data_IF_299499986429
#
_entry.id   IF_299499986429
#
_cell.length_a   1.000
_cell.length_b   1.000
_cell.length_c   1.000
_cell.angle_alpha   90.00
_cell.angle_beta   90.00
_cell.angle_gamma   90.00
#
_symmetry.space_group_name_H-M   'P 1'
#
loop_
_entity.id
_entity.type
_entity.pdbx_description
1 polymer ?
#
# COMPACT_ATOMS: atom_id res chain seq x y z
N UNK A 1 26.57 49.12 -4.24
CA UNK A 1 26.01 48.08 -3.45
C UNK A 1 24.50 48.26 -4.52
N UNK A 2 24.01 48.83 -5.74
CA UNK A 2 22.84 49.18 -5.93
C UNK A 2 22.63 48.60 -7.48
N UNK A 3 23.90 48.19 -7.95
CA UNK A 3 23.87 48.00 -9.36
C UNK A 3 23.73 46.44 -10.27
N UNK A 4 23.34 45.59 -8.90
CA UNK A 4 22.79 44.28 -9.20
C UNK A 4 21.38 43.85 -9.12
N UNK A 5 20.42 45.13 -9.06
CA UNK A 5 19.10 45.26 -8.79
C UNK A 5 18.43 44.60 -10.18
N UNK A 6 17.79 43.70 -10.42
CA UNK A 6 16.88 43.99 -11.75
C UNK A 6 15.40 43.73 -11.48
N UNK A 7 14.64 44.33 -12.12
CA UNK A 7 13.21 44.76 -12.18
C UNK A 7 12.24 43.82 -11.95
N UNK A 8 11.20 43.53 -11.39
CA UNK A 8 10.43 42.36 -11.43
C UNK A 8 9.94 41.60 -12.40
N UNK A 9 9.63 42.40 -14.00
CA UNK A 9 9.77 41.28 -15.03
C UNK A 9 10.68 40.76 -15.30
N UNK A 10 12.58 40.90 -15.33
CA UNK A 10 13.40 40.04 -15.26
C UNK A 10 13.21 39.38 -14.60
N UNK A 11 13.16 39.55 -13.22
CA UNK A 11 13.11 38.36 -12.45
C UNK A 11 12.50 37.40 -12.28
N UNK A 12 11.08 38.10 -12.84
CA UNK A 12 10.10 37.23 -12.73
C UNK A 12 10.65 35.79 -14.03
N UNK A 13 11.11 36.26 -15.06
CA UNK A 13 11.38 35.73 -15.99
C UNK A 13 12.48 34.42 -15.43
N UNK A 14 13.71 34.95 -14.31
CA UNK A 14 14.76 33.91 -14.02
C UNK A 14 14.06 32.88 -13.10
N UNK A 15 12.85 33.26 -12.49
CA UNK A 15 12.93 32.54 -11.62
C UNK A 15 11.23 31.76 -11.86
N UNK A 16 10.81 31.50 -13.49
CA UNK A 16 9.99 30.80 -14.13
C UNK A 16 8.22 31.59 -12.86
N UNK A 17 8.45 32.66 -12.81
CA UNK A 17 7.04 33.67 -12.24
C UNK A 17 6.86 34.38 -12.90
N UNK A 18 5.13 34.77 -12.44
CA UNK A 18 4.69 36.13 -13.57
C UNK A 18 5.41 37.07 -12.51
N UNK A 19 5.12 38.03 -13.01
CA UNK A 19 5.07 39.79 -12.48
C UNK A 19 4.06 39.54 -11.61
N UNK A 20 3.07 39.22 -11.96
CA UNK A 20 1.37 39.20 -10.58
C UNK A 20 1.78 38.31 -9.85
N UNK A 21 2.20 37.31 -9.73
CA UNK A 21 2.55 36.27 -8.62
C UNK A 21 3.71 36.96 -7.86
N UNK A 22 5.06 37.42 -7.96
CA UNK A 22 5.55 38.24 -7.68
C UNK A 22 5.17 39.33 -6.62
N UNK A 23 4.21 40.21 -7.01
CA UNK A 23 3.58 41.01 -6.41
C UNK A 23 2.32 40.60 -5.33
N UNK A 24 2.10 39.87 -5.69
CA UNK A 24 1.06 38.82 -4.57
C UNK A 24 1.81 38.27 -3.38
N UNK A 25 3.52 37.42 -3.81
CA UNK A 25 3.93 37.43 -2.55
C UNK A 25 4.82 38.30 -2.01
N UNK A 26 4.55 39.17 -2.35
CA UNK A 26 5.08 40.34 -1.53
C UNK A 26 3.95 41.08 -0.90
N UNK A 27 2.71 41.15 -1.31
CA UNK A 27 1.57 41.75 -0.93
C UNK A 27 1.38 40.72 0.41
N UNK A 28 1.19 39.28 0.33
CA UNK A 28 1.25 38.59 1.46
C UNK A 28 2.75 38.53 2.29
N UNK A 29 3.88 39.19 1.82
CA UNK A 29 4.75 38.75 2.72
C UNK A 29 5.60 37.49 2.59
N UNK A 30 5.09 36.87 1.63
CA UNK A 30 6.11 35.56 1.10
C UNK A 30 7.72 35.40 0.65
N UNK A 31 7.37 36.90 -0.03
CA UNK A 31 8.78 37.26 -1.39
C UNK A 31 8.77 38.78 -1.30
N UNK A 32 9.46 39.21 -0.44
CA UNK A 32 9.69 41.00 -0.45
C UNK A 32 10.52 41.13 -1.67
N UNK A 33 10.54 42.21 -2.31
CA UNK A 33 11.72 42.51 -2.91
C UNK A 33 12.66 43.11 -2.22
N UNK A 34 13.52 43.48 -2.73
CA UNK A 34 15.07 44.12 -2.16
C UNK A 34 14.61 45.69 -1.99
N UNK A 35 14.21 45.78 -3.19
CA UNK A 35 13.57 47.71 -2.87
C UNK A 35 12.46 47.97 -3.69
N UNK A 36 11.95 48.93 -3.21
CA UNK A 36 10.64 49.77 -3.40
C UNK A 36 10.97 50.78 -3.99
N UNK A 37 11.01 51.32 -5.16
CA UNK A 37 11.21 52.96 -5.66
C UNK A 37 9.57 53.65 -5.01
N UNK A 38 10.09 54.54 -4.32
CA UNK A 38 8.95 55.34 -3.39
C UNK A 38 7.93 56.12 -4.21
N UNK A 39 9.11 56.79 -5.43
CA UNK A 39 8.64 57.86 -6.60
C UNK A 39 7.79 56.97 -7.42
N UNK A 40 7.66 55.89 -8.17
CA UNK A 40 6.66 55.36 -9.04
C UNK A 40 6.42 54.10 -8.83
N UNK A 41 6.61 53.36 -7.94
CA UNK A 41 5.93 52.13 -7.18
C UNK A 41 6.92 50.80 -7.54
N UNK A 42 7.87 50.86 -8.02
CA UNK A 42 8.23 49.58 -8.94
C UNK A 42 8.91 49.07 -7.67
N UNK A 43 9.28 47.92 -8.50
CA UNK A 43 9.51 46.38 -7.51
C UNK A 43 10.61 45.99 -7.94
N UNK A 44 12.26 46.09 -7.67
CA UNK A 44 13.59 45.75 -7.47
C UNK A 44 13.73 44.95 -7.29
N UNK A 45 14.31 43.53 -7.08
CA UNK A 45 14.70 41.96 -6.66
C UNK A 45 16.03 41.93 -6.67
N UNK A 46 16.89 41.36 -5.60
CA UNK A 46 18.46 40.69 -5.80
C UNK A 46 18.91 39.66 -6.60
N UNK A 47 19.82 38.96 -6.58
CA UNK A 47 20.22 38.14 -7.61
C UNK A 47 19.83 37.04 -6.28
N UNK A 48 20.40 37.25 -5.26
CA UNK A 48 20.27 35.93 -3.66
C UNK A 48 18.96 35.73 -3.77
N UNK A 49 17.75 36.60 -4.01
CA UNK A 49 16.82 36.51 -4.12
C UNK A 49 16.01 35.48 -4.98
N UNK A 50 16.91 34.86 -5.95
CA UNK A 50 16.60 34.00 -7.11
C UNK A 50 16.17 32.49 -6.26
N UNK A 51 17.30 31.96 -5.39
CA UNK A 51 16.98 30.34 -4.99
C UNK A 51 15.50 30.26 -4.12
N UNK A 52 15.36 31.27 -3.05
CA UNK A 52 13.83 31.56 -2.82
C UNK A 52 12.91 31.82 -3.14
N UNK A 53 12.75 32.63 -4.23
CA UNK A 53 11.97 32.63 -5.58
C UNK A 53 11.55 31.35 -5.99
N UNK A 54 12.86 30.35 -6.41
CA UNK A 54 12.51 29.25 -7.30
C UNK A 54 11.78 28.33 -6.07
N UNK A 55 11.94 28.20 -5.16
CA UNK A 55 11.85 27.24 -3.65
C UNK A 55 10.25 27.85 -3.70
N UNK A 56 9.65 28.62 -3.66
CA UNK A 56 8.72 29.18 -3.16
C UNK A 56 7.62 28.59 -4.90
N UNK A 57 7.70 28.89 -5.93
CA UNK A 57 7.58 28.13 -6.99
C UNK A 57 7.11 26.84 -7.01
N UNK A 58 8.53 25.79 -6.69
CA UNK A 58 8.11 24.49 -6.38
C UNK A 58 7.77 23.76 -5.09
N UNK A 59 7.23 25.04 -4.37
CA UNK A 59 6.78 24.31 -2.96
C UNK A 59 5.00 24.95 -3.33
N UNK A 60 4.42 25.95 -4.61
CA UNK A 60 3.23 25.99 -4.77
C UNK A 60 2.75 24.98 -5.92
N UNK A 61 4.17 24.49 -6.74
CA UNK A 61 3.83 23.70 -7.78
C UNK A 61 3.04 22.01 -6.93
N UNK A 62 3.26 22.09 -5.95
CA UNK A 62 2.26 21.06 -4.98
C UNK A 62 1.55 21.22 -4.60
N UNK A 63 0.98 22.56 -4.40
CA UNK A 63 -0.33 23.29 -3.35
C UNK A 63 0.50 23.44 -2.26
N UNK A 64 1.23 23.35 -1.41
CA UNK A 64 1.65 23.04 -0.32
C UNK A 64 1.12 24.94 0.31
N UNK A 65 -0.19 24.48 0.96
CA UNK A 65 -0.51 26.19 1.37
C UNK A 65 0.60 27.54 2.01
N UNK A 66 0.11 28.78 1.68
CA UNK A 66 0.70 29.99 1.82
C UNK A 66 1.30 29.30 3.15
N UNK A 67 0.48 29.81 4.31
CA UNK A 67 1.66 29.83 5.73
C UNK A 67 2.39 28.74 5.88
N UNK A 68 2.68 27.68 5.21
CA UNK A 68 3.13 26.49 5.29
C UNK A 68 4.54 26.93 4.27
N UNK A 69 4.00 26.97 3.09
CA UNK A 69 5.68 27.92 2.30
C UNK A 69 6.26 28.84 3.33
N UNK A 70 5.43 29.72 3.90
CA UNK A 70 6.52 31.21 4.70
C UNK A 70 7.63 30.12 5.73
N UNK A 71 6.90 29.07 6.46
CA UNK A 71 7.41 28.26 7.29
C UNK A 71 8.90 27.40 6.72
N UNK A 72 8.64 27.24 5.42
CA UNK A 72 9.59 26.47 5.02
C UNK A 72 10.50 27.63 4.57
N UNK A 73 10.00 28.97 4.07
CA UNK A 73 11.37 29.89 3.36
C UNK A 73 11.69 30.75 4.20
N UNK A 74 11.01 30.94 6.02
CA UNK A 74 11.72 31.78 6.95
C UNK A 74 12.34 30.53 7.50
N UNK A 75 12.82 29.50 7.30
CA UNK A 75 13.72 29.24 7.89
C UNK A 75 13.47 28.02 9.25
N UNK A 76 12.44 27.54 9.32
CA UNK A 76 11.29 26.78 10.74
C UNK A 76 12.39 25.72 10.89
N UNK A 77 13.27 25.54 12.21
CA UNK A 77 14.09 25.53 12.97
C UNK A 77 14.87 24.14 12.15
N UNK A 78 16.07 24.59 11.34
CA UNK A 78 16.83 23.70 9.93
C UNK A 78 15.80 22.64 9.20
N UNK A 79 16.33 22.75 8.51
CA UNK A 79 16.30 21.69 7.41
C UNK A 79 15.19 20.77 7.27
N UNK A 80 15.63 19.55 8.29
CA UNK A 80 14.71 18.79 8.45
C UNK A 80 13.26 18.81 9.44
N UNK A 81 13.19 20.59 9.66
CA UNK A 81 11.55 20.82 9.87
C UNK A 81 11.01 21.35 8.67
N UNK A 82 11.67 21.56 7.86
CA UNK A 82 11.13 22.15 6.29
C UNK A 82 11.11 20.20 5.72
N UNK A 83 11.76 19.82 5.70
CA UNK A 83 11.20 18.75 5.25
C UNK A 83 10.44 17.31 5.46
N UNK A 84 9.78 18.08 7.02
CA UNK A 84 9.02 17.58 8.11
C UNK A 84 7.48 18.32 7.40
N UNK A 85 7.77 19.67 6.98
CA UNK A 85 6.52 20.43 6.73
C UNK A 85 5.83 19.36 5.35
N UNK A 86 6.91 19.39 4.02
CA UNK A 86 6.75 18.91 2.67
C UNK A 86 6.06 17.13 3.45
N UNK A 87 6.32 16.73 3.91
CA UNK A 87 6.25 15.15 4.16
C UNK A 87 4.93 15.29 4.53
N UNK A 88 4.40 16.17 5.66
CA UNK A 88 3.31 16.12 6.61
C UNK A 88 2.14 16.34 5.12
N UNK A 89 2.67 17.09 4.47
CA UNK A 89 1.59 17.82 3.04
C UNK A 89 1.22 16.59 2.28
N UNK A 90 2.38 15.64 1.95
CA UNK A 90 2.03 14.63 1.00
C UNK A 90 1.25 13.83 1.31
N UNK A 91 1.66 13.28 3.34
CA UNK A 91 0.49 12.57 3.59
C UNK A 91 -0.98 12.74 3.93
N UNK A 92 -1.04 14.41 3.38
CA UNK A 92 -2.31 15.11 3.47
C UNK A 92 -3.14 14.80 2.40
N UNK A 93 -2.26 15.05 1.15
CA UNK A 93 -2.85 14.84 -0.15
C UNK A 93 -3.32 13.89 -0.63
N UNK A 94 -2.22 12.58 -0.46
CA UNK A 94 -2.18 10.96 -0.51
C UNK A 94 -4.27 10.77 0.11
N UNK A 95 -3.86 11.32 1.35
CA UNK A 95 -5.06 10.46 2.05
C UNK A 95 -6.42 11.34 2.08
N UNK A 96 -6.05 12.34 1.31
CA UNK A 96 -7.33 13.12 0.46
C UNK A 96 -8.00 12.67 -0.47
N UNK A 97 -6.49 12.12 -1.26
CA UNK A 97 -6.73 11.31 -2.89
C UNK A 97 -7.28 9.80 -2.60
N UNK A 98 -7.32 9.01 -1.35
CA UNK A 98 -7.71 7.96 -0.84
C UNK A 98 -9.15 8.06 -0.74
N UNK A 99 -9.46 9.28 -0.12
CA UNK A 99 -10.96 9.26 0.74
C UNK A 99 -11.88 9.38 -0.41
N UNK A 100 -11.25 10.95 -1.30
CA UNK A 100 -12.07 11.13 -2.94
C UNK A 100 -11.83 9.94 -3.86
N UNK A 101 -11.74 9.04 -3.77
CA UNK A 101 -11.77 7.71 -4.48
C UNK A 101 -12.55 6.96 -4.16
N UNK A 102 -12.45 6.67 -2.85
CA UNK A 102 -13.49 6.03 -2.19
C UNK A 102 -15.22 6.76 -2.08
N UNK A 103 -14.88 8.06 -1.87
CA UNK A 103 -15.90 8.81 -1.96
C UNK A 103 -16.93 8.12 -3.68
N UNK A 104 -16.27 8.26 -4.96
CA UNK A 104 -16.43 8.26 -5.88
C UNK A 104 -16.68 6.95 -6.25
N UNK A 105 -16.00 5.80 -5.44
CA UNK A 105 -16.28 4.71 -6.00
C UNK A 105 -18.02 3.98 -5.46
N UNK A 106 -18.54 5.06 -3.70
CA UNK A 106 -19.74 4.28 -3.55
C UNK A 106 -20.75 5.11 -4.09
N UNK A 107 -20.46 6.18 -4.55
CA UNK A 107 -21.21 6.77 -5.54
C UNK A 107 -21.61 6.05 -6.90
N UNK A 108 -20.21 5.44 -7.52
CA UNK A 108 -20.63 4.95 -8.66
C UNK A 108 -21.68 3.78 -8.55
N UNK A 109 -21.20 2.69 -7.11
CA UNK A 109 -21.65 1.49 -6.34
C UNK A 109 -23.35 1.83 -6.41
N UNK A 110 -24.15 3.29 -6.10
CA UNK A 110 -25.25 3.69 -5.69
C UNK A 110 -25.52 4.48 -6.79
N UNK A 111 -24.82 4.36 -8.24
CA UNK A 111 -25.53 4.97 -9.26
C UNK A 111 -25.82 3.09 -9.77
N UNK A 112 -25.45 2.76 -9.71
CA UNK A 112 -25.14 1.09 -10.58
C UNK A 112 -26.13 -0.13 -9.93
N UNK A 113 -26.22 0.49 -8.70
CA UNK A 113 -27.63 -0.46 -7.94
C UNK A 113 -28.82 -0.14 -8.97
N UNK A 114 -29.13 0.44 -9.49
CA UNK A 114 -30.22 0.88 -10.25
C UNK A 114 -31.20 -0.25 -11.28
N UNK A 115 -30.09 -1.06 -11.02
CA UNK A 115 -30.29 -2.71 -12.63
C UNK A 115 -28.99 -3.31 -12.81
N UNK A 116 -28.48 -3.42 -11.35
CA UNK A 116 -27.19 -4.18 -11.40
C UNK A 116 -27.46 -5.44 -10.94
N UNK A 117 -27.40 -6.95 -11.90
CA UNK A 117 -27.38 -7.96 -11.42
C UNK A 117 -26.36 -8.31 -10.46
N UNK A 118 -26.39 -9.41 -9.31
CA UNK A 118 -25.41 -9.43 -7.98
C UNK A 118 -24.04 -10.66 -8.98
N UNK A 119 -23.40 -10.48 -8.43
CA UNK A 119 -21.70 -10.91 -9.13
C UNK A 119 -22.16 -12.72 -9.11
N UNK A 120 -21.94 -13.09 -9.82
CA UNK A 120 -21.99 -14.35 -9.60
C UNK A 120 -20.40 -15.28 -10.28
N UNK A 121 -19.95 -16.26 -9.89
CA UNK A 121 -18.60 -16.81 -10.66
C UNK A 121 -18.91 -18.12 -10.12
N UNK A 122 -18.27 -18.90 -11.40
CA UNK A 122 -17.96 -20.80 -10.86
C UNK A 122 -16.73 -20.54 -10.50
N UNK A 123 -15.82 -21.29 -10.09
CA UNK A 123 -14.80 -21.46 -9.59
C UNK A 123 -14.21 -23.51 -9.05
N UNK A 124 -13.41 -23.87 -9.26
CA UNK A 124 -12.74 -25.43 -8.59
C UNK A 124 -13.16 -25.07 -6.97
N UNK A 125 -13.95 -26.13 -6.57
CA UNK A 125 -13.96 -26.03 -4.70
C UNK A 125 -12.51 -25.86 -4.10
N UNK A 126 -11.66 -27.11 -4.36
CA UNK A 126 -10.72 -27.29 -4.55
C UNK A 126 -9.38 -26.35 -4.22
N UNK A 127 -9.49 -25.31 -5.34
CA UNK A 127 -8.60 -24.51 -5.83
C UNK A 127 -9.05 -23.42 -4.72
N UNK A 128 -10.74 -22.86 -4.39
CA UNK A 128 -11.46 -22.05 -3.58
C UNK A 128 -10.62 -22.40 -2.18
N UNK A 129 -11.33 -23.81 -1.60
CA UNK A 129 -10.59 -23.96 -0.84
C UNK A 129 -9.03 -23.94 0.20
N UNK A 130 -8.46 -23.91 -1.07
CA UNK A 130 -6.89 -23.44 -0.96
C UNK A 130 -6.90 -22.40 -0.93
N UNK A 131 -7.57 -21.24 -1.21
CA UNK A 131 -7.23 -20.30 -1.23
C UNK A 131 -7.86 -19.35 0.10
N UNK A 132 -8.55 -20.11 0.36
CA UNK A 132 -8.99 -19.68 1.92
C UNK A 132 -8.36 -19.87 2.93
N UNK A 133 -7.66 -21.26 2.77
CA UNK A 133 -6.42 -21.52 3.70
C UNK A 133 -5.15 -20.51 3.52
N UNK A 134 -5.19 -20.32 2.72
CA UNK A 134 -4.00 -19.46 2.58
C UNK A 134 -4.25 -17.76 2.87
N UNK A 135 -5.15 -17.43 2.78
CA UNK A 135 -5.80 -16.02 2.87
C UNK A 135 -6.22 -15.81 4.46
N UNK A 136 -7.05 -16.86 4.61
CA UNK A 136 -7.81 -16.53 5.83
C UNK A 136 -7.02 -16.37 7.44
N UNK A 137 -6.05 -16.84 7.37
CA UNK A 137 -4.67 -16.69 8.56
C UNK A 137 -3.97 -15.71 8.51
N UNK A 138 -4.43 -14.19 7.83
CA UNK A 138 -3.67 -13.10 7.72
C UNK A 138 -4.94 -12.22 8.44
N UNK A 139 -6.39 -12.88 8.47
CA UNK A 139 -6.90 -11.62 8.88
C UNK A 139 -6.72 -11.78 10.44
N UNK A 140 -7.02 -10.17 10.91
CA UNK A 140 -6.86 -10.08 12.37
C UNK A 140 -7.91 -10.84 13.48
N UNK A 141 -7.53 -10.96 14.34
CA UNK A 141 -9.09 -11.22 15.54
C UNK A 141 -9.15 -10.34 16.09
N UNK A 142 -10.83 -9.83 15.95
CA UNK A 142 -11.78 -9.14 15.94
C UNK A 142 -11.89 -8.14 17.04
N UNK A 143 -10.49 -7.36 16.91
CA UNK A 143 -10.34 -5.68 17.56
C UNK A 143 -9.42 -5.09 16.84
N UNK A 144 -9.97 -3.57 17.14
CA UNK A 144 -10.56 -2.72 16.93
C UNK A 144 -11.22 -2.64 16.26
N UNK A 145 -10.91 -3.11 14.57
CA UNK A 145 -11.61 -2.50 13.40
C UNK A 145 -11.94 -3.99 12.87
N UNK A 146 -13.66 -4.33 13.20
CA UNK A 146 -13.97 -5.83 12.66
C UNK A 146 -13.79 -6.43 11.04
N UNK A 147 -13.74 -4.85 10.23
CA UNK A 147 -13.12 -5.25 9.07
C UNK A 147 -11.75 -6.08 8.80
N UNK A 148 -11.26 -5.86 9.60
CA UNK A 148 -9.89 -6.88 9.30
C UNK A 148 -9.68 -7.76 9.83
N UNK A 149 -11.17 -8.42 10.53
CA UNK A 149 -11.41 -10.08 10.87
C UNK A 149 -11.97 -10.99 10.03
N UNK A 150 -12.39 -10.07 8.39
CA UNK A 150 -12.97 -10.34 7.35
C UNK A 150 -11.76 -11.11 6.44
N UNK A 151 -12.47 -11.90 5.28
CA UNK A 151 -11.80 -11.80 3.95
C UNK A 151 -12.48 -11.16 3.15
N UNK A 152 -11.59 -10.18 2.58
CA UNK A 152 -12.20 -9.35 1.43
C UNK A 152 -12.16 -10.43 -0.11
N UNK A 153 -13.09 -10.66 -0.69
CA UNK A 153 -13.48 -11.29 -2.04
C UNK A 153 -14.32 -10.91 -3.07
N UNK A 154 -13.32 -10.25 -3.83
CA UNK A 154 -14.06 -9.49 -4.99
C UNK A 154 -13.89 -10.37 -6.30
N UNK A 155 -15.18 -9.90 -6.85
CA UNK A 155 -15.57 -10.91 -8.04
C UNK A 155 -15.29 -9.77 -9.29
N UNK A 156 -15.19 -10.47 -10.51
CA UNK A 156 -14.98 -9.94 -11.44
C UNK A 156 -14.97 -10.85 -12.73
N UNK A 157 -14.93 -10.53 -13.75
CA UNK A 157 -14.87 -11.17 -15.34
C UNK A 157 -13.97 -12.31 -15.38
N UNK A 158 -12.72 -11.71 -15.00
CA UNK A 158 -11.02 -11.59 -15.26
C UNK A 158 -10.63 -12.73 -13.91
N UNK A 159 -11.15 -12.41 -12.88
CA UNK A 159 -10.74 -12.82 -11.58
C UNK A 159 -11.33 -12.43 -10.05
N UNK A 160 -11.17 -13.36 -9.52
CA UNK A 160 -11.53 -13.52 -7.85
C UNK A 160 -10.51 -12.96 -7.45
N UNK A 161 -10.35 -12.35 -6.46
CA UNK A 161 -9.07 -12.02 -5.48
C UNK A 161 -9.62 -11.92 -3.81
N UNK A 162 -9.35 -13.01 -3.25
CA UNK A 162 -9.33 -13.00 -2.24
C UNK A 162 -8.39 -12.52 -1.13
N UNK A 163 -9.05 -11.46 -0.11
CA UNK A 163 -7.73 -10.62 0.62
C UNK A 163 -8.24 -10.44 2.35
N UNK A 164 -6.84 -10.84 2.68
CA UNK A 164 -7.02 -10.00 4.01
C UNK A 164 -5.77 -9.96 4.79
N UNK A 165 -6.06 -8.60 5.96
CA UNK A 165 -5.00 -8.46 6.49
C UNK A 165 -5.29 -8.31 7.95
N UNK A 166 -4.01 -7.73 8.82
CA UNK A 166 -4.33 -8.20 10.33
C UNK A 166 -3.16 -6.29 10.55
N UNK A 167 -2.60 -5.70 9.57
CA UNK A 167 -2.09 -4.58 9.27
C UNK A 167 -0.63 -4.97 9.13
N UNK A 168 -0.14 -5.92 9.94
CA UNK A 168 1.53 -6.64 9.75
C UNK A 168 1.38 -7.28 9.14
N UNK A 169 0.65 -7.94 8.19
CA UNK A 169 1.01 -8.83 7.02
C UNK A 169 -0.27 -8.88 6.26
N UNK A 170 -0.54 -8.90 4.63
CA UNK A 170 -1.29 -8.91 3.40
C UNK A 170 -1.08 -10.32 3.36
N UNK A 171 -2.10 -10.91 3.08
CA UNK A 171 -2.21 -12.38 2.13
C UNK A 171 -3.01 -12.06 0.66
N UNK A 172 -2.98 -12.10 -0.04
CA UNK A 172 -3.68 -11.78 -1.40
C UNK A 172 -3.81 -13.22 -2.26
N UNK A 173 -4.84 -13.82 -2.52
CA UNK A 173 -4.83 -14.92 -3.68
C UNK A 173 -5.79 -14.64 -4.82
N UNK A 174 -5.34 -14.52 -5.89
CA UNK A 174 -5.90 -14.58 -7.42
C UNK A 174 -6.55 -15.90 -7.80
N UNK A 175 -7.82 -15.66 -8.23
CA UNK A 175 -8.57 -17.20 -8.85
C UNK A 175 -9.01 -16.71 -9.89
N UNK A 176 -8.66 -17.73 -11.21
CA UNK A 176 -9.35 -17.79 -12.00
C UNK A 176 -10.83 -17.87 -12.39
N UNK A 177 -12.17 -17.92 -12.74
CA UNK A 177 -13.36 -17.61 -12.10
C UNK A 177 -13.16 -18.76 -13.92
N UNK A 178 -14.20 -19.89 -14.02
CA UNK A 178 -15.01 -20.91 -15.40
C UNK A 178 -15.69 -20.06 -15.67
N UNK A 179 -16.67 -19.37 -14.99
CA UNK A 179 -17.64 -18.41 -15.42
C UNK A 179 -17.98 -17.44 -14.80
N UNK A 180 -18.52 -15.98 -15.28
CA UNK A 180 -18.66 -15.05 -14.45
C UNK A 180 -20.22 -14.76 -14.98
N UNK A 181 -21.02 -13.93 -14.49
CA UNK A 181 -22.37 -13.31 -14.81
C UNK A 181 -22.74 -11.55 -13.87
N UNK A 182 -23.20 -10.89 -14.15
CA UNK A 182 -23.44 -10.04 -13.09
C UNK A 182 -22.14 -8.64 -13.66
N UNK A 183 -22.40 -7.94 -12.14
CA UNK A 183 -21.78 -6.52 -12.62
C UNK A 183 -20.74 -7.18 -11.41
N UNK A 184 -19.53 -6.44 -11.60
CA UNK A 184 -18.34 -6.87 -10.88
C UNK A 184 -18.60 -6.14 -9.19
N UNK A 185 -18.20 -7.03 -8.31
CA UNK A 185 -18.92 -6.25 -7.12
C UNK A 185 -17.51 -7.56 -5.75
N UNK A 186 -17.80 -6.84 -4.25
CA UNK A 186 -16.87 -7.06 -3.20
C UNK A 186 -17.48 -7.43 -2.06
N UNK A 187 -17.76 -8.85 -1.58
CA UNK A 187 -18.29 -8.82 -0.35
C UNK A 187 -16.94 -8.96 0.87
N UNK A 188 -17.60 -8.51 2.15
CA UNK A 188 -16.96 -9.25 3.19
C UNK A 188 -17.23 -10.33 3.81
N UNK A 189 -16.46 -11.16 4.48
CA UNK A 189 -17.20 -12.43 5.18
C UNK A 189 -16.00 -12.77 6.49
N UNK A 190 -16.80 -12.95 7.58
CA UNK A 190 -15.80 -13.35 8.79
C UNK A 190 -15.10 -14.80 8.23
N UNK A 191 -13.47 -14.41 8.20
CA UNK A 191 -12.63 -15.63 8.17
C UNK A 191 -13.35 -16.88 9.13
N UNK A 192 -13.49 -16.94 10.14
CA UNK A 192 -13.90 -18.31 10.82
C UNK A 192 -14.43 -19.11 9.83
N UNK A 193 -15.42 -17.72 9.48
CA UNK A 193 -16.95 -18.78 9.06
C UNK A 193 -16.63 -18.99 7.37
N UNK A 194 -15.68 -18.56 6.54
CA UNK A 194 -15.45 -19.25 5.37
C UNK A 194 -14.04 -20.30 5.70
N UNK A 195 -13.26 -20.07 6.81
CA UNK A 195 -11.96 -21.42 7.19
C UNK A 195 -13.15 -22.76 7.74
N UNK A 196 -14.42 -22.44 8.25
CA UNK A 196 -15.23 -23.58 8.52
C UNK A 196 -15.67 -24.55 7.05
N UNK A 197 -15.79 -23.85 5.96
CA UNK A 197 -16.38 -23.97 4.53
C UNK A 197 -15.24 -25.37 3.84
N UNK A 198 -13.84 -24.51 3.95
CA UNK A 198 -12.89 -25.66 3.58
C UNK A 198 -12.62 -26.79 3.27
N UNK A 199 -13.41 -27.50 4.55
CA UNK A 199 -13.50 -29.39 3.71
C UNK A 199 -14.61 -29.31 3.29
N UNK A 200 -15.73 -28.91 3.30
CA UNK A 200 -16.99 -29.15 2.37
C UNK A 200 -16.63 -28.38 0.49
N UNK A 201 -15.78 -27.38 0.95
CA UNK A 201 -15.85 -26.58 -0.53
C UNK A 201 -14.97 -27.90 -1.45
N UNK A 202 -13.55 -28.08 -0.85
CA UNK A 202 -12.19 -29.25 -1.36
C UNK A 202 -12.83 -30.52 -1.67
N UNK A 203 -14.00 -30.91 -1.29
CA UNK A 203 -14.87 -32.11 -1.49
C UNK A 203 -16.06 -31.85 -2.90
N UNK A 204 -16.60 -30.70 -3.75
CA UNK A 204 -16.73 -30.29 -4.28
C UNK A 204 -16.11 -30.03 -6.16
N UNK A 205 -16.67 -31.01 -6.38
CA UNK A 205 -15.71 -30.19 -8.18
C UNK A 205 -15.89 -28.64 -8.62
N UNK A 206 -17.34 -28.89 -8.54
CA UNK A 206 -17.29 -26.95 -8.53
C UNK A 206 -18.14 -26.21 -7.48
N UNK A 207 -17.82 -25.16 -7.39
CA UNK A 207 -18.66 -24.18 -6.29
C UNK A 207 -18.82 -23.06 -7.07
N UNK A 208 -20.40 -22.51 -7.08
CA UNK A 208 -21.04 -21.41 -7.58
C UNK A 208 -21.39 -20.19 -6.08
N UNK A 209 -20.69 -18.61 -6.53
CA UNK A 209 -20.85 -18.42 -5.63
C UNK A 209 -21.10 -16.97 -6.23
N UNK A 210 -22.62 -16.74 -5.24
CA UNK A 210 -23.12 -15.07 -5.78
C UNK A 210 -23.27 -14.21 -4.57
N UNK A 211 -22.09 -13.04 -4.69
CA UNK A 211 -22.23 -12.19 -3.72
C UNK A 211 -23.64 -10.97 -3.68
N UNK A 212 -24.63 -11.12 -2.68
CA UNK A 212 -25.79 -10.64 -2.99
C UNK A 212 -25.16 -9.67 -1.41
N UNK A 213 -26.51 -9.23 -0.72
CA UNK A 213 -26.34 -8.86 0.46
C UNK A 213 -25.25 -10.22 1.58
N UNK A 214 -25.60 -11.19 1.46
CA UNK A 214 -25.00 -12.35 1.79
C UNK A 214 -23.84 -12.75 0.43
N UNK A 215 -23.31 -13.79 1.41
CA UNK A 215 -22.68 -14.77 0.14
C UNK A 215 -23.31 -16.23 -0.01
N UNK A 216 -23.79 -16.43 -1.11
CA UNK A 216 -24.44 -17.47 -1.29
C UNK A 216 -23.28 -18.87 -1.92
N UNK A 217 -23.15 -19.67 -1.65
CA UNK A 217 -22.38 -20.50 -2.08
C UNK A 217 -22.73 -21.77 -2.85
N UNK A 218 -23.48 -22.45 -4.03
CA UNK A 218 -23.99 -23.36 -3.76
C UNK A 218 -22.97 -24.49 -4.72
N UNK A 219 -23.07 -25.90 -4.50
CA UNK A 219 -22.36 -26.99 -4.94
C UNK A 219 -23.90 -27.91 -5.99
N UNK A 220 -24.02 -29.09 -6.45
CA UNK A 220 -24.35 -29.88 -6.85
C UNK A 220 -25.06 -30.59 -5.79
N UNK A 221 -24.79 -30.30 -4.37
CA UNK A 221 -25.17 -31.29 -3.93
C UNK A 221 -26.37 -30.29 -2.37
N UNK A 222 -25.80 -29.50 -2.35
CA UNK A 222 -25.80 -28.22 -1.23
C UNK A 222 -25.40 -26.86 -1.32
N UNK A 223 -26.39 -25.96 -0.77
CA UNK A 223 -26.19 -24.93 -0.60
C UNK A 223 -25.63 -24.22 0.48
N UNK A 224 -24.94 -23.04 0.50
CA UNK A 224 -24.54 -22.25 2.18
C UNK A 224 -24.82 -21.19 1.79
N UNK A 225 -25.24 -19.69 3.13
CA UNK A 225 -24.97 -18.43 2.72
C UNK A 225 -24.24 -17.93 4.46
N UNK A 226 -23.39 -17.23 4.27
CA UNK A 226 -22.55 -16.84 4.70
C UNK A 226 -23.07 -15.15 4.89
N UNK A 227 -23.48 -14.58 6.48
CA UNK A 227 -23.21 -13.20 6.61
C UNK A 227 -22.35 -12.30 6.21
N UNK A 228 -22.74 -11.57 5.19
CA UNK A 228 -21.72 -10.13 5.14
C UNK A 228 -21.76 -9.43 6.10
N UNK A 229 -20.51 -8.73 6.61
CA UNK A 229 -19.80 -7.59 7.08
C UNK A 229 -20.06 -6.34 6.23
N UNK A 230 -21.43 -5.41 6.57
CA UNK A 230 -21.24 -4.06 6.23
C UNK A 230 -20.03 -2.49 6.78
N UNK A 231 -19.06 -3.06 6.37
CA UNK A 231 -17.74 -2.11 6.82
C UNK A 231 -16.79 -1.79 5.80
N UNK A 232 -15.66 -1.08 6.37
CA UNK A 232 -15.09 -0.42 5.12
C UNK A 232 -13.59 -0.65 5.36
N UNK A 233 -13.44 -1.48 4.69
CA UNK A 233 -11.73 -2.48 4.11
C UNK A 233 -11.09 -1.70 3.94
N UNK A 234 -9.29 -1.68 4.58
CA UNK A 234 -8.55 -0.73 4.24
C UNK A 234 -8.10 -0.96 2.62
N UNK A 235 -7.68 0.28 1.71
CA UNK A 235 -7.18 -0.18 0.31
C UNK A 235 -5.77 -0.56 0.09
N UNK A 236 -5.68 -2.11 0.09
CA UNK A 236 -4.52 -3.14 -0.13
C UNK A 236 -4.08 -3.03 -1.44
N UNK A 237 -4.27 -1.94 -2.48
CA UNK A 237 -4.18 -1.96 -3.17
C UNK A 237 -2.86 -0.87 -3.41
N UNK A 238 -3.22 0.60 -2.43
CA UNK A 238 -2.20 1.31 -2.26
C UNK A 238 -0.66 0.42 -1.75
N UNK A 239 -1.04 -0.19 -0.81
CA UNK A 239 0.11 -0.80 -0.38
C UNK A 239 1.06 -1.75 -1.48
N UNK A 240 0.14 -2.64 -2.48
CA UNK A 240 0.50 -3.33 -3.53
C UNK A 240 1.28 -2.25 -5.01
N UNK A 241 0.57 -1.68 -4.73
CA UNK A 241 0.97 -0.14 -6.04
C UNK A 241 2.40 0.30 -5.55
N UNK A 242 2.80 0.69 -4.09
CA UNK A 242 3.58 1.12 -3.53
C UNK A 242 4.79 0.51 -3.69
N UNK A 243 5.19 -0.89 -3.85
CA UNK A 243 6.26 -1.45 -4.08
C UNK A 243 7.27 -0.82 -4.81
N UNK A 244 8.17 -0.69 -4.21
CA UNK A 244 9.39 -0.45 -4.95
C UNK A 244 10.01 -1.71 -5.63
N UNK A 245 10.91 -1.59 -6.49
CA UNK A 245 11.70 -2.84 -7.49
C UNK A 245 12.57 -3.08 -5.77
N UNK A 246 12.90 -4.77 -5.37
CA UNK A 246 13.23 -5.47 -4.33
C UNK A 246 14.76 -5.15 -4.83
N UNK A 247 15.45 -4.80 -3.57
CA UNK A 247 17.25 -4.24 -3.37
C UNK A 247 17.54 -5.38 -3.01
N UNK A 248 17.10 -6.96 -2.38
CA UNK A 248 17.80 -8.27 -2.07
C UNK A 248 16.09 -9.29 -2.41
N UNK A 249 16.86 -10.68 -3.34
CA UNK A 249 16.00 -11.51 -3.19
C UNK A 249 16.54 -12.37 -2.57
N UNK A 250 15.86 -12.96 -1.81
CA UNK A 250 16.50 -14.35 -1.28
C UNK A 250 15.62 -15.93 -1.89
N UNK A 251 15.91 -17.10 -2.35
CA UNK A 251 15.23 -17.95 -2.75
C UNK A 251 15.89 -19.20 -1.53
N UNK A 252 14.81 -19.62 -0.73
CA UNK A 252 15.15 -20.76 0.23
C UNK A 252 14.66 -22.34 0.28
N UNK A 253 14.96 -23.36 0.90
CA UNK A 253 13.93 -24.09 1.17
C UNK A 253 12.97 -23.98 2.53
N UNK A 254 11.55 -23.79 2.08
CA UNK A 254 11.14 -22.53 2.87
C UNK A 254 10.42 -24.15 4.29
N UNK A 255 10.60 -24.86 4.46
CA UNK A 255 10.88 -26.31 5.04
C UNK A 255 11.52 -25.67 6.32
N UNK A 256 12.90 -25.81 6.04
CA UNK A 256 14.31 -25.60 6.45
C UNK A 256 14.50 -23.93 6.92
N UNK A 257 13.79 -23.23 6.43
CA UNK A 257 13.43 -22.03 6.61
C UNK A 257 12.50 -21.30 8.01
N UNK A 258 11.54 -22.29 7.87
CA UNK A 258 10.21 -22.38 9.15
C UNK A 258 11.16 -23.51 10.30
N UNK A 259 11.75 -24.11 9.98
CA UNK A 259 12.67 -25.17 11.41
C UNK A 259 13.45 -24.00 11.84
N UNK A 260 14.32 -23.12 11.01
CA UNK A 260 15.11 -22.49 11.48
C UNK A 260 14.69 -21.15 12.44
N UNK A 261 13.14 -20.33 12.30
CA UNK A 261 13.11 -19.25 12.91
C UNK A 261 12.87 -19.73 14.49
N UNK A 262 12.91 -20.87 14.81
CA UNK A 262 13.14 -21.48 16.75
C UNK A 262 11.38 -20.29 17.11
N UNK A 263 11.96 -20.10 18.31
CA UNK A 263 10.01 -20.03 19.34
C UNK A 263 10.25 -18.50 20.06
N UNK A 264 11.86 -17.71 19.18
CA UNK A 264 12.03 -16.25 19.99
C UNK A 264 10.49 -15.23 19.56
N UNK A 265 10.21 -14.73 20.46
CA UNK A 265 9.29 -13.62 19.89
C UNK A 265 9.95 -12.28 18.37
N UNK A 266 10.75 -12.04 18.32
CA UNK A 266 11.66 -11.56 17.20
C UNK A 266 12.51 -12.12 16.59
N UNK A 267 12.42 -12.79 15.34
CA UNK A 267 13.82 -13.18 14.60
C UNK A 267 14.47 -12.24 13.79
N UNK A 268 15.48 -12.00 13.99
CA UNK A 268 16.93 -11.34 13.10
C UNK A 268 17.50 -12.49 11.79
N UNK A 269 17.02 -12.01 10.51
CA UNK A 269 17.74 -12.97 9.76
C UNK A 269 19.06 -12.08 9.15
N UNK A 270 20.29 -12.72 9.25
CA UNK A 270 21.36 -12.36 8.23
C UNK A 270 21.21 -12.58 7.11
N UNK A 271 20.95 -11.74 6.10
CA UNK A 271 21.10 -12.43 4.76
C UNK A 271 23.18 -12.15 3.67
N UNK A 272 23.60 -12.82 4.02
CA UNK A 272 25.16 -13.13 3.29
C UNK A 272 24.44 -13.36 1.81
N UNK A 273 25.80 -13.23 1.38
CA UNK A 273 25.95 -13.71 -0.11
C UNK A 273 25.33 -14.73 -0.74
N UNK A 274 25.19 -16.18 -0.03
CA UNK A 274 24.46 -17.52 0.00
C UNK A 274 23.95 -17.80 1.00
N UNK A 275 24.05 -17.53 2.09
CA UNK A 275 23.14 -17.80 3.29
C UNK A 275 22.39 -17.11 3.94
N UNK A 276 21.23 -17.74 4.57
CA UNK A 276 20.28 -17.03 5.29
C UNK A 276 20.93 -17.25 7.07
N UNK A 277 21.46 -15.95 7.90
CA UNK A 277 21.69 -16.74 9.08
C UNK A 277 20.97 -16.41 9.85
N UNK A 278 20.33 -17.22 11.19
CA UNK A 278 19.65 -16.94 12.43
C UNK A 278 20.58 -17.37 13.86
N UNK A 279 20.80 -16.22 14.52
CA UNK A 279 22.17 -16.32 15.65
C UNK A 279 23.05 -17.25 15.17
N UNK A 280 23.23 -18.81 15.55
CA UNK A 280 24.70 -19.33 14.85
C UNK A 280 24.27 -20.22 13.97
N UNK A 281 23.44 -20.71 13.41
CA UNK A 281 22.59 -21.29 12.34
C UNK A 281 22.69 -20.78 10.88
N UNK A 282 22.80 -21.26 10.02
CA UNK A 282 22.56 -20.99 8.30
C UNK A 282 22.55 -22.04 7.76
N UNK A 283 21.16 -21.47 7.08
CA UNK A 283 20.64 -22.37 5.91
C UNK A 283 21.12 -21.37 4.28
N UNK A 284 21.93 -22.49 3.47
CA UNK A 284 21.71 -22.47 2.21
C UNK A 284 20.69 -21.46 1.50
N UNK A 285 20.85 -20.42 0.75
CA UNK A 285 19.96 -19.63 -0.49
C UNK A 285 20.58 -18.86 -1.68
N UNK A 286 19.65 -19.09 -2.46
CA UNK A 286 20.23 -18.67 -3.46
C UNK A 286 19.94 -16.65 -3.15
N UNK A 287 20.77 -15.97 -3.11
CA UNK A 287 20.71 -14.57 -2.89
C UNK A 287 20.90 -13.57 -4.41
N UNK A 288 20.62 -12.61 -4.69
CA UNK A 288 20.53 -11.16 -5.37
C UNK A 288 20.20 -10.63 -4.74
N UNK A 289 21.02 -9.48 -4.30
CA UNK A 289 21.68 -8.12 -3.90
C UNK A 289 22.66 -7.77 -2.87
N UNK A 290 22.24 -6.82 -2.00
CA UNK A 290 23.37 -6.90 -0.98
C UNK A 290 23.33 -7.34 0.06
N UNK A 291 23.89 -7.65 1.37
CA UNK A 291 23.99 -8.06 1.84
C UNK A 291 23.30 -7.44 2.99
N UNK A 292 22.17 -7.81 3.83
CA UNK A 292 21.63 -7.24 4.83
C UNK A 292 20.96 -8.06 6.25
N UNK A 293 20.39 -7.09 6.79
CA UNK A 293 19.79 -7.47 8.45
C UNK A 293 18.68 -7.60 8.56
N UNK A 294 17.55 -8.10 8.47
CA UNK A 294 16.11 -7.70 8.89
C UNK A 294 15.68 -8.56 9.66
N UNK A 295 14.12 -8.22 10.71
CA UNK A 295 13.71 -8.71 11.76
C UNK A 295 12.57 -8.84 11.65
N UNK A 296 11.89 -9.79 11.95
CA UNK A 296 10.42 -10.07 12.31
C UNK A 296 9.46 -10.78 13.20
N UNK A 297 8.16 -10.34 13.33
CA UNK A 297 8.50 -11.28 14.13
C UNK A 297 8.01 -12.52 14.37
N UNK A 298 8.34 -13.68 14.80
CA UNK A 298 8.43 -14.54 14.61
C UNK A 298 7.25 -15.63 13.64
N UNK A 299 6.24 -15.42 14.84
CA UNK A 299 5.15 -15.72 14.57
C UNK A 299 4.41 -15.76 13.31
N UNK A 300 4.46 -13.88 13.20
CA UNK A 300 3.49 -13.55 11.36
C UNK A 300 5.01 -14.28 10.03
N UNK A 301 6.21 -14.51 10.26
CA UNK A 301 6.64 -14.76 9.60
C UNK A 301 6.76 -16.38 8.89
N UNK A 302 6.51 -17.41 10.07
CA UNK A 302 6.24 -18.65 10.49
C UNK A 302 4.52 -19.03 9.42
N UNK A 303 3.98 -18.23 10.13
CA UNK A 303 2.68 -18.34 9.42
C UNK A 303 2.26 -18.25 7.74
N UNK A 304 3.34 -17.09 7.70
CA UNK A 304 3.41 -16.80 6.52
C UNK A 304 4.22 -17.72 5.19
N UNK A 305 5.29 -18.69 5.87
CA UNK A 305 5.88 -19.58 5.41
C UNK A 305 4.98 -20.95 5.10
N UNK A 306 3.96 -20.99 5.94
CA UNK A 306 2.94 -22.27 6.54
C UNK A 306 2.04 -21.85 4.77
N UNK A 307 1.60 -20.68 5.13
CA UNK A 307 0.22 -20.94 3.95
C UNK A 307 1.16 -21.17 2.17
N UNK A 308 2.40 -20.78 2.23
CA UNK A 308 2.98 -21.11 0.74
C UNK A 308 2.87 -22.63 0.26
N UNK A 309 2.66 -22.78 -1.06
CA UNK A 309 2.87 -24.00 -1.34
C UNK A 309 4.12 -24.60 -2.24
N UNK A 310 5.08 -25.89 -2.21
CA UNK A 310 5.70 -26.53 -2.78
C UNK A 310 7.12 -25.89 -2.09
N UNK A 311 8.23 -25.98 -2.44
CA UNK A 311 9.48 -26.69 -1.76
C UNK A 311 10.25 -25.45 -1.44
N UNK A 312 10.04 -24.26 -2.64
CA UNK A 312 10.80 -23.10 -1.91
C UNK A 312 10.12 -21.78 -1.69
N UNK A 313 10.18 -21.01 -1.42
CA UNK A 313 10.24 -19.54 -1.05
C UNK A 313 10.87 -18.55 -1.70
N UNK A 314 10.23 -17.44 -2.13
CA UNK A 314 10.95 -16.18 -2.57
C UNK A 314 10.78 -15.19 -1.50
N UNK A 315 11.82 -14.77 -1.38
CA UNK A 315 11.49 -13.64 -0.36
C UNK A 315 11.99 -12.05 -0.99
N UNK A 316 11.14 -11.19 -1.42
CA UNK A 316 11.59 -9.69 -1.93
C UNK A 316 11.75 -8.58 -1.32
N UNK A 317 12.98 -8.28 -0.73
CA UNK A 317 13.55 -7.31 0.23
C UNK A 317 13.13 -5.91 -0.12
N UNK A 318 12.54 -5.18 -0.28
CA UNK A 318 12.38 -3.88 -0.60
C UNK A 318 13.68 -2.51 0.14
N UNK A 319 13.47 -2.75 1.25
CA UNK A 319 14.06 -2.03 2.52
C UNK A 319 13.90 -2.51 3.68
N UNK A 320 14.77 -2.55 4.90
CA UNK A 320 14.42 -2.86 5.97
C UNK A 320 13.37 -2.42 6.81
N UNK A 321 12.78 -1.29 6.76
CA UNK A 321 11.67 -0.74 7.06
C UNK A 321 10.35 -1.34 6.22
N UNK A 322 10.04 -1.60 4.79
CA UNK A 322 9.07 -1.87 4.24
C UNK A 322 8.72 -3.20 4.42
N UNK A 323 7.81 -3.71 3.83
CA UNK A 323 6.77 -5.18 3.71
C UNK A 323 7.82 -5.44 2.57
N UNK A 324 8.05 -7.45 3.32
CA UNK A 324 8.87 -8.01 2.68
C UNK A 324 7.79 -8.79 1.59
N UNK A 325 7.82 -9.42 0.59
CA UNK A 325 6.86 -9.91 0.00
C UNK A 325 7.31 -11.19 -0.10
N UNK A 326 6.59 -12.29 0.05
CA UNK A 326 6.90 -13.76 0.04
C UNK A 326 6.05 -14.23 -0.84
N UNK A 327 6.44 -15.26 -1.75
CA UNK A 327 6.02 -16.24 -2.74
C UNK A 327 6.57 -17.59 -2.97
N UNK A 328 5.53 -18.28 -3.33
CA UNK A 328 6.25 -19.74 -3.80
C UNK A 328 6.50 -19.47 -5.35
N UNK A 329 7.56 -20.23 -5.88
CA UNK A 329 7.90 -20.44 -7.02
C UNK A 329 6.77 -21.47 -7.63
N UNK A 330 5.79 -22.04 -7.10
CA UNK A 330 5.23 -23.14 -7.71
C UNK A 330 3.79 -22.46 -7.91
N UNK A 331 3.68 -21.27 -7.23
CA UNK A 331 2.06 -20.47 -7.47
C UNK A 331 2.06 -19.24 -7.54
N UNK A 332 2.57 -18.32 -8.30
CA UNK A 332 2.23 -16.81 -8.62
C UNK A 332 0.95 -16.25 -8.38
N UNK A 333 -0.02 -16.64 -8.23
CA UNK A 333 -0.82 -15.79 -7.98
C UNK A 333 -1.52 -16.00 -6.31
N UNK A 334 -0.38 -16.75 -5.60
CA UNK A 334 -0.75 -16.27 -3.88
C UNK A 334 0.56 -15.09 -3.72
N UNK A 335 0.64 -14.08 -2.88
CA UNK A 335 1.22 -13.02 -2.26
C UNK A 335 1.37 -13.11 -0.70
N UNK A 336 2.04 -13.26 -0.11
CA UNK A 336 1.60 -12.42 1.10
C UNK A 336 2.53 -11.73 1.56
N UNK A 337 2.56 -10.50 1.91
CA UNK A 337 3.26 -9.59 2.56
C UNK A 337 3.80 -9.64 3.93
N UNK A 338 4.81 -9.75 5.15
CA UNK A 338 4.70 -9.43 6.09
C UNK A 338 5.62 -8.07 6.47
N UNK A 339 5.55 -7.37 7.49
CA UNK A 339 5.95 -5.67 8.08
C UNK A 339 7.07 -6.45 8.82
N UNK A 340 8.35 -5.82 8.68
CA UNK A 340 9.67 -6.10 9.31
C UNK A 340 9.21 -5.61 10.94
N UNK A 341 10.12 -6.13 11.59
CA UNK A 341 10.79 -5.03 13.22
C UNK A 341 12.19 -4.40 12.77
N UNK A 342 11.87 -3.30 13.96
CA UNK A 342 13.20 -2.66 13.94
C UNK A 342 14.26 -3.18 14.67
N UNK A 343 15.05 -3.68 14.50
CA UNK A 343 16.47 -4.48 15.13
C UNK A 343 16.98 -3.34 15.59
#
# INVERSE_FOLDING_TARGET
VVDDLVSISAFARRVGLTPSALRFYDDCGALRPAVVDEGNGYRYYAPDQEQRARLLRDLREIDLPLPEVRRVLDGAPGAAAAVAVVEAHLRTVEQKAASTRQAAQRILAGLSSTSSKSPQVTLGGPELASAIRQVAPAAAEPEPIPALGCVRIELSETEVTLVATDRYRLAVRKLHPQSFDGTPGAILIPAPALTELTRWLAAADTVHLRAGSDLTLSTSAETRTLASMDAEYPDYQLILDGLEPPVCRVMADRAALAELLGTDEVVALGIESETIGIGNQKLEAIITGAPLRIGFTTRLLAEALATGVGPDVLLEIHAPDRPVVIRSADQGTFTTLVMPNRL
#
